data_IF_740161680099
#
_entry.id   IF_740161680099
#
_cell.length_a   1.000
_cell.length_b   1.000
_cell.length_c   1.000
_cell.angle_alpha   90.00
_cell.angle_beta   90.00
_cell.angle_gamma   90.00
#
_symmetry.space_group_name_H-M   'P 1'
#
loop_
_entity.id
_entity.type
_entity.pdbx_description
1 polymer ?
#
# COMPACT_ATOMS: atom_id res chain seq x y z
N UNK A 1 8.28 32.35 19.46
CA UNK A 1 7.53 32.79 18.59
C UNK A 1 9.20 32.40 17.32
N UNK A 2 8.81 31.60 16.19
CA UNK A 2 9.46 31.23 14.80
C UNK A 2 8.45 31.12 13.72
N UNK A 3 7.59 31.70 13.23
CA UNK A 3 6.94 31.27 12.04
C UNK A 3 8.07 30.81 10.74
N UNK A 4 7.55 29.25 10.68
CA UNK A 4 8.27 28.88 9.53
C UNK A 4 7.10 28.98 7.93
N UNK A 5 7.09 29.47 7.39
CA UNK A 5 6.40 29.96 6.39
C UNK A 5 6.67 29.33 4.82
N UNK A 6 5.45 28.29 4.93
CA UNK A 6 5.86 27.39 4.24
C UNK A 6 5.32 27.56 2.80
N UNK A 7 6.22 28.02 1.85
CA UNK A 7 6.05 28.56 0.28
C UNK A 7 5.93 27.26 -0.78
N UNK A 8 3.83 27.47 -1.12
CA UNK A 8 3.85 26.87 -2.08
C UNK A 8 3.83 27.03 -2.93
N UNK A 9 4.78 26.14 -3.81
CA UNK A 9 5.28 26.68 -5.36
C UNK A 9 4.37 26.08 -6.02
N UNK A 10 3.21 27.50 -6.41
CA UNK A 10 2.22 27.01 -8.00
C UNK A 10 3.13 27.04 -9.44
N UNK A 11 2.97 26.25 -9.66
CA UNK A 11 3.35 25.44 -11.20
C UNK A 11 2.24 25.45 -11.90
N UNK A 12 2.66 27.36 -12.94
CA UNK A 12 2.09 27.77 -13.86
C UNK A 12 2.32 27.18 -15.39
N UNK A 13 1.39 26.28 -15.89
CA UNK A 13 1.98 26.21 -17.00
C UNK A 13 1.44 26.80 -17.80
N UNK A 14 2.46 27.75 -18.78
CA UNK A 14 2.21 28.60 -19.61
C UNK A 14 1.72 28.41 -20.89
N UNK A 15 0.51 28.57 -21.60
CA UNK A 15 -0.24 27.78 -22.69
C UNK A 15 0.92 28.85 -23.93
N UNK A 16 1.57 27.79 -24.70
CA UNK A 16 2.25 28.50 -25.87
C UNK A 16 1.41 28.52 -26.62
N UNK A 17 0.57 29.74 -27.58
CA UNK A 17 0.05 30.02 -29.03
C UNK A 17 0.90 29.21 -29.65
N UNK A 18 0.66 28.32 -30.64
CA UNK A 18 1.20 27.64 -31.47
C UNK A 18 0.65 28.41 -32.91
N UNK A 19 1.05 29.35 -33.59
CA UNK A 19 1.32 29.91 -35.26
C UNK A 19 0.75 28.86 -35.84
N UNK A 20 -0.51 29.10 -36.55
CA UNK A 20 -0.59 28.20 -37.66
C UNK A 20 0.00 28.65 -39.17
N UNK A 21 1.03 27.82 -39.57
CA UNK A 21 1.86 28.27 -40.52
C UNK A 21 1.49 26.93 -41.55
N UNK A 22 0.55 27.72 -42.88
CA UNK A 22 0.15 27.18 -43.93
C UNK A 22 1.16 26.22 -44.25
N UNK A 23 0.99 25.10 -44.73
CA UNK A 23 1.95 24.19 -45.40
C UNK A 23 1.52 23.09 -46.80
N UNK A 24 2.13 23.41 -47.50
CA UNK A 24 1.82 22.71 -48.89
C UNK A 24 1.33 21.35 -48.31
N UNK A 25 0.37 21.01 -49.36
CA UNK A 25 0.12 19.51 -49.47
C UNK A 25 1.33 18.54 -49.56
N UNK A 26 2.21 18.25 -48.88
CA UNK A 26 2.82 16.75 -49.47
C UNK A 26 2.01 15.73 -49.52
N UNK A 27 1.53 14.66 -50.50
CA UNK A 27 1.11 13.67 -50.51
C UNK A 27 1.68 13.13 -49.87
N UNK A 28 1.43 12.19 -48.28
CA UNK A 28 1.50 11.65 -47.49
C UNK A 28 1.18 9.96 -48.24
N UNK A 29 2.08 9.24 -48.88
CA UNK A 29 1.71 8.35 -48.93
C UNK A 29 1.33 7.23 -47.83
N UNK A 30 0.33 6.98 -47.62
CA UNK A 30 -0.18 5.79 -46.47
C UNK A 30 0.16 4.81 -47.03
N UNK A 31 1.55 4.76 -45.94
CA UNK A 31 1.95 3.38 -45.75
C UNK A 31 0.34 2.24 -44.95
N UNK A 32 0.69 1.27 -44.60
CA UNK A 32 -0.46 0.72 -44.25
C UNK A 32 -0.74 0.91 -42.57
N UNK A 33 -1.83 1.17 -42.58
CA UNK A 33 -1.95 1.53 -41.53
C UNK A 33 -1.72 0.52 -40.13
N UNK A 34 -1.12 0.77 -39.79
CA UNK A 34 -0.71 -0.87 -38.05
C UNK A 34 -1.70 -0.38 -37.22
N UNK A 35 -2.49 -1.02 -37.40
CA UNK A 35 -3.50 -0.81 -36.17
C UNK A 35 -2.70 -1.66 -35.30
N UNK A 36 -2.55 -0.79 -34.02
CA UNK A 36 -1.94 -1.38 -33.01
C UNK A 36 -2.67 -1.92 -31.95
N UNK A 37 -3.25 -3.22 -31.84
CA UNK A 37 -4.53 -4.02 -30.73
C UNK A 37 -3.54 -3.35 -29.14
N UNK A 38 -4.34 -2.64 -29.02
CA UNK A 38 -4.21 -1.94 -27.56
C UNK A 38 -5.00 -3.05 -26.93
N UNK A 39 -4.05 -3.64 -26.09
CA UNK A 39 -4.86 -4.85 -25.36
C UNK A 39 -4.95 -4.53 -23.52
N UNK A 40 -5.96 -4.06 -23.66
CA UNK A 40 -6.48 -4.05 -22.52
C UNK A 40 -7.49 -4.70 -21.64
N UNK A 41 -7.42 -4.90 -20.09
CA UNK A 41 -8.30 -5.66 -19.47
C UNK A 41 -8.43 -5.77 -18.35
N UNK A 42 -9.04 -6.37 -17.76
CA UNK A 42 -9.62 -6.08 -16.32
C UNK A 42 -8.61 -7.43 -15.54
N UNK A 43 -7.91 -7.17 -14.10
CA UNK A 43 -7.32 -8.31 -13.29
C UNK A 43 -7.70 -7.97 -12.11
N UNK A 44 -8.05 -9.45 -11.84
CA UNK A 44 -7.90 -9.62 -10.12
C UNK A 44 -6.89 -10.53 -9.62
N UNK A 45 -6.16 -10.05 -8.40
CA UNK A 45 -5.39 -10.90 -7.71
C UNK A 45 -5.43 -10.94 -6.28
N UNK A 46 -5.94 -12.35 -5.79
CA UNK A 46 -6.08 -12.84 -4.47
C UNK A 46 -4.23 -12.52 -4.18
N UNK A 47 -4.35 -11.80 -3.00
CA UNK A 47 -2.60 -11.79 -2.40
C UNK A 47 -2.64 -11.81 -0.85
N UNK A 48 -1.35 -13.02 -0.31
CA UNK A 48 -1.24 -12.96 0.83
C UNK A 48 0.31 -12.01 1.19
N UNK A 49 0.20 -11.55 2.57
CA UNK A 49 1.38 -10.65 2.67
C UNK A 49 1.99 -11.41 3.81
N UNK A 50 3.41 -11.24 4.51
CA UNK A 50 4.17 -11.48 5.73
C UNK A 50 5.11 -10.17 6.17
N UNK A 51 4.54 -9.61 7.35
CA UNK A 51 5.12 -8.57 7.44
C UNK A 51 5.23 -8.47 8.76
N UNK A 52 5.61 -7.68 9.82
CA UNK A 52 6.03 -6.83 10.92
C UNK A 52 4.81 -6.26 10.87
N UNK A 53 4.12 -6.43 12.49
CA UNK A 53 3.07 -5.50 12.83
C UNK A 53 3.28 -5.71 14.60
N UNK A 54 3.59 -4.61 15.41
CA UNK A 54 3.89 -4.50 16.90
C UNK A 54 4.80 -5.41 16.91
N UNK A 55 5.76 -5.35 16.35
CA UNK A 55 7.21 -6.28 16.75
C UNK A 55 6.67 -7.83 16.66
N UNK A 56 6.18 -8.13 15.97
CA UNK A 56 5.71 -9.27 15.75
C UNK A 56 5.17 -9.95 14.19
N UNK A 57 5.84 -11.12 13.73
CA UNK A 57 5.93 -11.35 12.32
C UNK A 57 3.95 -11.76 12.29
N UNK A 58 3.46 -11.62 11.24
CA UNK A 58 1.79 -11.09 10.70
C UNK A 58 1.80 -11.73 9.42
N UNK A 59 0.37 -12.18 9.38
CA UNK A 59 -0.07 -12.40 8.02
C UNK A 59 -1.01 -11.71 7.75
N UNK A 60 -0.97 -11.27 6.13
CA UNK A 60 -2.31 -10.05 5.95
C UNK A 60 -2.54 -11.34 4.75
N UNK A 61 -3.98 -10.85 4.40
CA UNK A 61 -4.67 -11.70 3.73
C UNK A 61 -5.44 -10.55 2.68
N UNK A 62 -5.94 -10.00 1.50
CA UNK A 62 -6.22 -9.48 1.04
C UNK A 62 -6.51 -9.97 -0.75
N UNK A 63 -6.01 -8.79 -1.43
CA UNK A 63 -6.31 -9.15 -2.89
C UNK A 63 -6.22 -7.41 -3.51
N UNK A 64 -6.63 -7.08 -4.62
CA UNK A 64 -6.43 -6.28 -5.67
C UNK A 64 -7.23 -6.74 -6.85
N UNK A 65 -7.74 -5.15 -7.53
CA UNK A 65 -8.63 -5.51 -8.64
C UNK A 65 -8.72 -4.27 -9.42
N UNK A 66 -8.64 -4.13 -10.53
CA UNK A 66 -8.40 -3.01 -11.66
C UNK A 66 -8.25 -3.25 -12.93
N UNK A 67 -7.57 -2.51 -13.68
CA UNK A 67 -7.59 -2.18 -15.30
C UNK A 67 -5.79 -1.98 -15.70
N UNK A 68 -5.63 -3.05 -16.72
CA UNK A 68 -4.33 -3.11 -17.32
C UNK A 68 -4.73 -2.37 -18.30
N UNK A 69 -3.94 -1.25 -18.95
CA UNK A 69 -3.75 -0.64 -19.77
C UNK A 69 -2.50 -1.24 -20.88
N UNK A 70 -2.24 -1.25 -22.13
CA UNK A 70 -1.51 -1.65 -22.79
C UNK A 70 -0.24 -2.67 -22.38
N UNK A 71 -1.10 -3.63 -21.56
CA UNK A 71 -0.42 -5.02 -20.72
C UNK A 71 0.43 -4.01 -20.26
N UNK A 72 1.02 -2.63 -19.89
CA UNK A 72 2.19 -2.23 -18.96
C UNK A 72 1.66 -1.65 -17.68
N UNK A 73 0.81 -1.36 -18.03
CA UNK A 73 0.43 -0.43 -16.72
C UNK A 73 -0.76 -0.83 -15.52
N UNK A 74 -1.13 -0.92 -14.39
CA UNK A 74 -2.38 -1.71 -14.16
C UNK A 74 -2.99 -0.06 -13.10
N UNK A 75 -4.14 0.38 -12.89
CA UNK A 75 -4.25 1.04 -12.54
C UNK A 75 -5.52 0.24 -11.79
N UNK A 76 -6.00 0.00 -9.98
CA UNK A 76 -7.16 -0.20 -9.58
C UNK A 76 -6.69 -0.05 -8.24
N UNK A 77 -7.71 -0.63 -7.26
CA UNK A 77 -7.99 -0.51 -5.84
C UNK A 77 -7.45 -2.12 -5.03
N UNK A 78 -7.26 -2.06 -4.44
CA UNK A 78 -7.08 -3.07 -3.28
C UNK A 78 -6.89 -2.88 -1.66
N UNK A 79 -7.03 -4.10 -0.82
CA UNK A 79 -7.18 -4.17 -0.12
C UNK A 79 -6.36 -5.10 1.09
N UNK A 80 -6.16 -5.00 2.64
CA UNK A 80 -5.68 -6.17 3.19
C UNK A 80 -5.80 -6.43 4.77
N UNK A 81 -6.12 -7.48 5.30
CA UNK A 81 -6.80 -7.49 6.77
C UNK A 81 -5.72 -8.53 7.20
N UNK A 82 -5.77 -8.21 8.78
CA UNK A 82 -4.67 -8.98 9.93
C UNK A 82 -4.93 -10.66 9.31
N UNK A 83 -4.54 -11.47 9.56
CA UNK A 83 -5.17 -12.95 9.35
C UNK A 83 -5.25 -13.65 10.55
N UNK A 84 -3.94 -13.03 11.03
CA UNK A 84 -3.58 -13.59 13.02
C UNK A 84 -3.89 -12.64 13.63
N UNK A 85 -4.67 -11.93 13.79
CA UNK A 85 -5.14 -10.68 14.43
C UNK A 85 -5.87 -11.27 15.86
N UNK A 86 -5.53 -10.77 16.91
CA UNK A 86 -6.00 -11.08 18.02
C UNK A 86 -7.00 -10.38 18.53
N UNK A 87 -7.91 -9.98 19.71
CA UNK A 87 -8.69 -9.30 20.36
C UNK A 87 -8.21 -7.67 20.27
N UNK A 88 -6.99 -7.77 20.62
CA UNK A 88 -5.78 -6.61 20.97
C UNK A 88 -4.90 -6.19 19.90
N UNK A 89 -5.00 -6.79 18.64
CA UNK A 89 -4.17 -6.60 17.79
C UNK A 89 -4.92 -6.67 16.70
N UNK A 90 -5.58 -6.12 15.92
CA UNK A 90 -6.03 -6.34 14.46
C UNK A 90 -5.51 -4.83 13.79
N UNK A 91 -5.36 -4.82 11.76
CA UNK A 91 -5.45 -4.05 11.19
C UNK A 91 -5.71 -4.04 10.00
N UNK A 92 -6.51 -3.26 9.08
CA UNK A 92 -6.68 -3.49 8.23
C UNK A 92 -6.61 -1.88 7.62
N UNK A 93 -6.52 -1.95 5.93
CA UNK A 93 -6.02 -0.65 5.41
C UNK A 93 -6.52 -1.33 3.84
N UNK A 94 -6.62 -0.17 2.88
CA UNK A 94 -6.66 -0.61 1.37
C UNK A 94 -6.28 0.98 0.78
N UNK A 95 -6.70 0.41 -0.47
CA UNK A 95 -6.09 2.20 -1.51
C UNK A 95 -5.69 2.05 -2.88
N UNK A 96 -5.71 3.29 -3.25
CA UNK A 96 -5.11 2.82 -4.91
C UNK A 96 -3.98 1.92 -4.93
N UNK A 97 -4.17 1.10 -6.31
CA UNK A 97 -2.84 0.51 -6.51
C UNK A 97 -2.25 1.03 -8.08
N UNK A 98 -1.12 0.96 -8.37
CA UNK A 98 -0.58 1.62 -9.36
C UNK A 98 0.19 0.28 -9.60
N UNK A 99 0.75 -0.57 -10.36
CA UNK A 99 1.47 -1.46 -10.97
C UNK A 99 2.12 -1.47 -12.10
N UNK A 100 2.79 -1.30 -12.37
CA UNK A 100 4.43 -1.43 -13.69
C UNK A 100 4.61 -2.81 -13.95
N UNK A 101 4.27 -3.07 -14.95
CA UNK A 101 3.92 -4.91 -15.41
C UNK A 101 4.77 -5.04 -16.59
N UNK A 102 6.30 -5.06 -16.45
CA UNK A 102 7.49 -4.80 -17.12
C UNK A 102 7.57 -6.59 -17.98
N UNK A 103 7.65 -6.35 -19.08
CA UNK A 103 8.06 -7.71 -20.23
C UNK A 103 6.58 -8.72 -19.54
N UNK A 104 5.58 -7.98 -19.70
CA UNK A 104 4.53 -8.93 -19.54
C UNK A 104 4.23 -10.51 -20.69
N UNK A 105 4.76 -10.34 -21.73
CA UNK A 105 4.79 -11.07 -22.60
C UNK A 105 5.95 -12.07 -22.42
N UNK A 106 6.44 -12.28 -21.55
CA UNK A 106 7.42 -13.12 -21.35
C UNK A 106 6.93 -14.11 -20.39
N UNK A 107 7.43 -15.30 -20.31
CA UNK A 107 6.95 -16.60 -19.88
C UNK A 107 7.55 -16.01 -17.65
N UNK A 108 8.32 -15.28 -17.18
CA UNK A 108 8.87 -14.76 -16.46
C UNK A 108 9.02 -13.29 -16.54
N UNK A 109 8.32 -12.38 -16.33
CA UNK A 109 8.55 -10.93 -15.81
C UNK A 109 9.05 -10.05 -14.43
N UNK A 110 9.14 -9.10 -14.24
CA UNK A 110 9.25 -8.55 -13.38
C UNK A 110 8.43 -7.15 -13.33
N UNK A 111 8.44 -6.49 -12.32
CA UNK A 111 7.29 -5.27 -12.08
C UNK A 111 7.73 -4.58 -10.67
N UNK A 112 6.87 -3.09 -10.79
CA UNK A 112 6.58 -2.34 -9.08
C UNK A 112 5.73 -2.16 -9.19
N UNK A 113 5.04 -2.11 -7.87
CA UNK A 113 3.89 -2.51 -7.61
C UNK A 113 3.76 -0.91 -6.53
N UNK A 114 3.08 0.02 -6.19
CA UNK A 114 2.79 0.52 -5.30
C UNK A 114 1.33 0.78 -4.53
N UNK A 115 1.09 0.63 -3.32
CA UNK A 115 -0.33 1.06 -2.55
C UNK A 115 -0.67 2.48 -2.22
N UNK A 116 -1.32 3.17 -2.29
CA UNK A 116 -1.28 4.24 -1.49
C UNK A 116 -2.63 4.25 -1.34
N UNK A 117 -2.53 4.89 0.32
CA UNK A 117 -4.55 4.75 0.71
C UNK A 117 -4.71 4.60 2.00
N UNK A 118 -5.47 4.40 3.04
CA UNK A 118 -5.54 4.37 4.57
C UNK A 118 -5.43 3.22 5.32
N UNK A 119 -5.74 3.14 6.49
CA UNK A 119 -6.76 1.77 7.19
C UNK A 119 -6.47 2.10 8.56
N UNK A 120 -7.03 1.63 9.47
CA UNK A 120 -7.37 1.08 11.16
C UNK A 120 -6.24 1.16 11.59
N UNK A 121 -5.59 0.50 12.83
CA UNK A 121 -5.52 -0.53 13.42
C UNK A 121 -5.49 -0.18 15.34
N UNK A 122 -6.27 -1.43 15.61
CA UNK A 122 -5.77 -1.32 17.19
C UNK A 122 -4.86 -2.22 17.54
N UNK A 123 -4.36 -1.30 18.37
CA UNK A 123 -3.58 -2.03 19.39
C UNK A 123 -3.89 -2.25 20.94
N UNK A 124 -2.93 -2.79 21.51
CA UNK A 124 -3.58 -2.79 22.94
C UNK A 124 -1.84 -2.03 23.38
N UNK A 125 -1.92 -1.17 24.46
CA UNK A 125 -0.99 -0.51 25.18
C UNK A 125 -1.47 -0.72 26.86
N UNK A 126 -0.09 -1.65 27.44
CA UNK A 126 -0.19 -1.71 28.65
C UNK A 126 0.55 -0.94 29.18
N UNK A 127 -0.24 -0.07 30.66
CA UNK A 127 0.01 0.61 31.26
C UNK A 127 0.23 -0.05 32.86
N UNK A 128 1.55 -0.07 33.17
CA UNK A 128 1.49 -0.22 34.78
C UNK A 128 1.81 1.12 35.82
N UNK A 129 0.89 1.14 36.42
CA UNK A 129 0.73 2.07 37.18
C UNK A 129 1.27 1.62 38.93
N UNK A 130 2.12 2.22 39.82
CA UNK A 130 2.20 2.16 41.02
C UNK A 130 1.39 2.71 41.99
N UNK A 131 0.71 2.33 42.14
CA UNK A 131 -0.86 2.34 43.16
C UNK A 131 -0.27 2.45 44.92
N UNK A 132 0.08 3.13 45.54
CA UNK A 132 0.06 3.13 46.95
C UNK A 132 -1.31 2.81 47.70
N UNK A 133 -1.37 1.43 48.61
CA UNK A 133 -2.58 0.85 49.22
C UNK A 133 -2.00 1.68 50.06
N UNK A 134 -3.18 2.26 51.04
CA UNK A 134 -3.41 3.00 52.21
C UNK A 134 -3.01 1.08 53.29
N UNK A 135 -2.56 1.11 54.93
CA UNK A 135 -2.71 0.35 55.77
C UNK A 135 -3.31 1.12 56.59
N UNK A 136 -3.72 0.18 57.34
CA UNK A 136 -4.59 0.24 58.75
C UNK A 136 -3.29 0.28 59.79
N UNK A 137 -2.93 1.40 60.61
CA UNK A 137 -2.26 1.19 61.19
C UNK A 137 -2.35 -0.65 62.21
N UNK A 138 -1.38 -0.95 62.46
CA UNK A 138 0.33 -0.61 62.51
C UNK A 138 0.94 -0.87 61.10
N UNK A 139 0.26 -1.12 60.46
CA UNK A 139 0.77 -1.96 58.84
C UNK A 139 1.58 -0.51 58.71
N UNK A 140 2.46 -0.90 57.28
CA UNK A 140 2.70 0.22 56.43
C UNK A 140 2.28 -0.08 55.42
N UNK A 141 2.23 1.57 54.58
CA UNK A 141 1.17 1.48 53.20
C UNK A 141 2.67 0.91 52.16
N UNK A 142 2.39 -0.36 51.58
CA UNK A 142 2.80 -0.53 50.27
C UNK A 142 2.72 -0.51 49.17
N UNK A 143 3.29 -0.01 48.26
CA UNK A 143 2.94 0.29 46.71
C UNK A 143 2.91 -1.14 45.96
N UNK A 144 1.77 -1.38 45.42
CA UNK A 144 1.47 -2.45 44.36
C UNK A 144 1.53 -2.03 42.79
N UNK A 145 2.13 -2.67 41.71
CA UNK A 145 1.96 -2.60 40.40
C UNK A 145 0.83 -3.18 40.31
N UNK A 146 0.18 -2.20 39.57
CA UNK A 146 -1.85 -2.27 38.89
C UNK A 146 -1.15 -2.04 37.29
N UNK A 147 -1.22 -3.19 36.77
CA UNK A 147 -1.04 -3.20 34.99
C UNK A 147 -2.80 -3.24 34.34
N UNK A 148 -2.94 -1.61 33.87
CA UNK A 148 -4.27 -1.80 33.17
C UNK A 148 -3.78 -2.76 31.19
N UNK A 149 -4.89 -2.74 31.06
CA UNK A 149 -4.39 -3.16 29.36
C UNK A 149 -5.52 -1.89 28.94
N UNK A 150 -5.12 -1.15 27.79
CA UNK A 150 -5.96 -0.02 26.72
C UNK A 150 -6.11 -0.20 25.33
N UNK A 151 -6.73 -0.84 24.80
CA UNK A 151 -7.25 -0.98 23.31
C UNK A 151 -7.24 0.81 22.61
N UNK A 152 -6.33 0.96 21.87
CA UNK A 152 -6.55 2.35 20.92
C UNK A 152 -6.32 1.98 19.73
N UNK A 153 -7.61 2.41 19.24
CA UNK A 153 -7.63 2.36 17.49
C UNK A 153 -7.54 3.39 16.77
N UNK A 154 -6.62 3.35 16.02
CA UNK A 154 -6.21 4.77 15.34
C UNK A 154 -5.84 4.25 13.83
N UNK A 155 -6.32 5.57 12.91
CA UNK A 155 -6.15 5.91 11.33
C UNK A 155 -4.95 6.44 11.16
N UNK A 156 -4.73 5.77 10.07
CA UNK A 156 -3.19 5.99 9.31
C UNK A 156 -3.28 6.00 8.27
N UNK A 157 -2.65 6.75 7.10
CA UNK A 157 -2.00 6.77 6.28
C UNK A 157 -1.02 5.52 5.56
N UNK A 158 -1.11 4.93 4.65
CA UNK A 158 -0.19 3.61 4.04
C UNK A 158 0.48 4.08 2.71
N UNK A 159 1.73 4.22 2.72
CA UNK A 159 2.25 4.07 1.36
C UNK A 159 3.45 2.90 1.27
N UNK A 160 2.90 2.15 0.51
CA UNK A 160 3.61 0.52 0.39
C UNK A 160 4.17 0.30 -1.01
N UNK A 161 5.46 0.68 -1.58
CA UNK A 161 6.30 0.70 -2.34
C UNK A 161 6.24 -1.25 -2.67
N UNK A 162 6.66 -2.13 -3.22
CA UNK A 162 6.75 -3.15 -4.03
C UNK A 162 7.27 -3.74 -4.95
N UNK A 163 8.49 -4.68 -5.25
CA UNK A 163 9.22 -4.66 -6.03
C UNK A 163 8.58 -6.57 -6.45
N UNK A 164 8.09 -6.94 -7.52
CA UNK A 164 7.51 -8.25 -7.80
C UNK A 164 8.13 -8.87 -9.02
N UNK A 165 8.03 -10.01 -8.80
CA UNK A 165 8.76 -11.07 -10.00
C UNK A 165 7.39 -12.06 -10.69
N UNK A 166 7.26 -12.57 -11.66
CA UNK A 166 5.92 -12.89 -12.27
C UNK A 166 6.42 -13.95 -13.12
N UNK A 167 5.12 -15.43 -12.86
CA UNK A 167 5.69 -15.96 -13.56
C UNK A 167 4.25 -16.51 -14.29
N UNK A 168 4.02 -16.46 -15.54
CA UNK A 168 3.03 -17.07 -16.51
C UNK A 168 2.74 -18.85 -16.30
N UNK A 169 2.04 -19.02 -15.61
CA UNK A 169 1.26 -20.43 -15.06
C UNK A 169 0.15 -20.54 -16.74
N UNK A 170 -0.47 -19.47 -16.95
CA UNK A 170 -1.56 -19.85 -18.14
C UNK A 170 -1.41 -18.79 -19.05
N UNK A 171 -2.17 -18.46 -20.14
CA UNK A 171 -2.92 -17.11 -21.03
C UNK A 171 -3.37 -16.59 -19.80
N UNK A 172 -4.15 -16.66 -18.92
CA UNK A 172 -4.97 -15.85 -17.57
C UNK A 172 -4.62 -15.67 -16.36
N UNK A 173 -3.46 -16.62 -16.17
CA UNK A 173 -2.90 -16.54 -14.54
C UNK A 173 -1.79 -16.96 -14.59
N UNK A 174 -1.66 -15.95 -13.53
CA UNK A 174 0.46 -15.59 -13.19
C UNK A 174 0.22 -15.85 -11.82
N UNK A 175 1.69 -16.67 -11.32
CA UNK A 175 1.87 -16.46 -9.87
C UNK A 175 2.84 -14.90 -9.83
N UNK A 176 2.75 -14.38 -8.30
CA UNK A 176 3.61 -13.63 -8.42
C UNK A 176 4.11 -13.61 -7.35
N UNK A 177 5.53 -13.45 -6.87
CA UNK A 177 5.75 -13.11 -5.36
C UNK A 177 6.65 -11.50 -5.38
N UNK A 178 6.71 -11.05 -4.38
CA UNK A 178 7.46 -9.68 -4.02
C UNK A 178 7.73 -9.68 -2.75
N UNK A 179 8.63 -8.18 -3.26
CA UNK A 179 9.26 -7.51 -1.81
C UNK A 179 9.32 -6.23 -1.98
N UNK A 180 8.65 -5.81 -0.64
CA UNK A 180 8.05 -4.49 -0.36
C UNK A 180 8.60 -3.51 1.00
N UNK A 181 8.52 -2.57 1.38
CA UNK A 181 8.61 -2.14 2.56
C UNK A 181 7.02 -0.93 2.72
N UNK A 182 6.25 -1.48 4.03
CA UNK A 182 4.82 -0.04 4.39
C UNK A 182 5.60 0.59 5.23
N UNK A 183 5.50 1.97 4.79
CA UNK A 183 5.51 3.18 5.57
C UNK A 183 4.02 3.79 6.18
N UNK A 184 3.97 3.86 7.01
CA UNK A 184 2.77 3.93 7.67
C UNK A 184 3.00 5.69 8.07
N UNK A 185 1.84 6.47 8.33
CA UNK A 185 1.91 8.22 9.35
C UNK A 185 0.71 8.02 9.81
N UNK A 186 0.24 7.92 11.06
CA UNK A 186 -0.85 8.12 12.05
C UNK A 186 -1.49 9.26 11.86
N UNK A 187 -2.64 9.23 11.89
CA UNK A 187 -3.21 10.93 12.03
C UNK A 187 -3.21 11.76 13.73
N UNK A 188 -3.27 10.74 14.81
CA UNK A 188 -3.11 11.28 15.68
C UNK A 188 -1.79 11.31 16.71
N UNK A 189 -0.51 10.78 16.22
CA UNK A 189 0.40 10.27 16.88
C UNK A 189 0.51 9.49 18.18
N UNK A 190 0.05 9.33 18.36
CA UNK A 190 -0.39 8.27 19.89
C UNK A 190 0.14 6.78 20.01
N UNK A 191 0.74 6.31 18.58
CA UNK A 191 1.75 5.33 18.89
C UNK A 191 2.52 5.69 17.65
N UNK A 192 3.82 5.43 18.19
CA UNK A 192 4.90 5.10 17.40
C UNK A 192 4.89 4.39 16.00
N UNK A 193 4.38 5.65 14.89
CA UNK A 193 4.43 4.78 13.54
C UNK A 193 5.43 3.50 13.17
N UNK A 194 6.81 3.40 13.77
CA UNK A 194 7.40 2.35 13.80
C UNK A 194 6.70 0.92 14.03
N UNK A 195 5.58 0.79 14.89
CA UNK A 195 4.77 -0.51 14.94
C UNK A 195 4.44 -0.86 13.70
N UNK A 196 3.96 -0.03 12.96
CA UNK A 196 3.28 -0.60 11.88
C UNK A 196 3.90 -0.29 10.23
N UNK A 197 5.12 0.12 10.29
CA UNK A 197 6.21 -0.22 9.51
C UNK A 197 6.77 -0.99 9.09
N UNK A 198 7.42 -1.56 7.78
CA UNK A 198 7.95 -2.97 8.15
C UNK A 198 8.07 -3.18 6.55
N UNK A 199 9.58 -4.36 6.66
CA UNK A 199 9.34 -4.92 5.28
C UNK A 199 8.30 -5.94 4.98
N UNK A 200 8.05 -6.41 3.61
CA UNK A 200 6.51 -6.89 3.33
C UNK A 200 7.22 -7.84 2.35
N UNK A 201 6.85 -8.93 2.32
CA UNK A 201 7.07 -10.21 0.87
C UNK A 201 5.45 -10.43 0.90
N UNK A 202 5.42 -10.46 -0.43
CA UNK A 202 3.56 -11.16 -0.50
C UNK A 202 4.09 -12.29 -1.87
N UNK A 203 3.07 -12.79 -1.90
CA UNK A 203 2.41 -13.89 -3.12
C UNK A 203 1.38 -14.06 -3.19
N UNK A 204 1.19 -13.81 -4.31
CA UNK A 204 -0.46 -13.64 -5.34
C UNK A 204 -0.52 -14.42 -6.73
N UNK A 205 -1.70 -14.65 -6.83
CA UNK A 205 -2.28 -15.30 -8.18
C UNK A 205 -2.98 -13.99 -9.05
N UNK A 206 -2.48 -13.23 -9.72
CA UNK A 206 -3.16 -12.87 -10.85
C UNK A 206 -3.79 -13.53 -11.88
N UNK A 207 -4.96 -12.99 -12.21
CA UNK A 207 -5.84 -13.83 -12.69
C UNK A 207 -6.61 -12.83 -13.86
N UNK A 208 -6.82 -12.50 -15.30
CA UNK A 208 -7.48 -12.10 -15.83
C UNK A 208 -7.12 -11.68 -17.20
N UNK A 209 -7.40 -10.78 -18.47
CA UNK A 209 -7.09 -10.82 -19.52
C UNK A 209 -6.56 -9.66 -20.01
N UNK A 210 -5.52 -9.90 -21.33
CA UNK A 210 -4.93 -8.16 -21.52
C UNK A 210 -3.77 -8.58 -21.46
N UNK A 211 -3.35 -9.55 -21.85
CA UNK A 211 -1.54 -10.18 -21.35
C UNK A 211 -1.12 -10.61 -22.58
#
# INVERSE_FOLDING_TARGET
>A
MNSRTLALGLVLFGAQTVSAQTSQTQQISQGPMTVERIHSGFLFAPDVKITEVDHTTSGLVGGYAGWVAEEALFIGGGGYWLANGSSGREMAYGGLIIQFLGRSNHRVGFGAKALLGGGEATLTDTFTELVRVPAIPPLRPTTRPVTSQIQVREGFFVAEPELDARVRLTKSIRLTGGIGYRWTSSYYHYHDDSRLQGAVASIGLQIGGGF
#
